data_IF_407739478748
#
_entry.id   IF_407739478748
#
_cell.length_a   1.000
_cell.length_b   1.000
_cell.length_c   1.000
_cell.angle_alpha   90.00
_cell.angle_beta   90.00
_cell.angle_gamma   90.00
#
_symmetry.space_group_name_H-M   'P 1'
#
loop_
_entity.id
_entity.type
_entity.pdbx_description
1 polymer ?
#
# COMPACT_ATOMS: atom_id res chain seq x y z
N UNK A 1 0.24 -40.88 7.45
CA UNK A 1 -0.14 -39.97 6.80
C UNK A 1 0.13 -38.77 8.03
N UNK A 2 0.80 -38.37 8.53
CA UNK A 2 1.07 -36.70 9.20
C UNK A 2 0.64 -35.43 8.49
N UNK A 3 -0.34 -34.88 9.09
CA UNK A 3 -1.23 -33.69 8.92
C UNK A 3 -0.16 -32.90 9.63
N UNK A 4 1.02 -32.40 8.63
CA UNK A 4 1.73 -31.14 9.58
C UNK A 4 0.81 -29.97 9.45
N UNK A 5 1.43 -29.77 11.29
CA UNK A 5 0.26 -28.65 11.83
C UNK A 5 0.30 -27.86 10.52
N UNK A 6 -0.64 -27.39 9.91
CA UNK A 6 -1.35 -25.97 9.60
C UNK A 6 -0.24 -24.98 10.63
N UNK A 7 0.43 -24.56 9.99
CA UNK A 7 0.99 -23.14 10.81
C UNK A 7 0.34 -22.18 10.41
N UNK A 8 -0.78 -21.66 10.68
CA UNK A 8 -1.38 -20.38 11.05
C UNK A 8 -0.09 -19.01 11.04
N UNK A 9 -0.16 -18.28 9.78
CA UNK A 9 0.64 -17.06 9.37
C UNK A 9 0.44 -16.55 10.82
N UNK A 10 1.23 -16.04 11.54
CA UNK A 10 1.06 -15.82 13.06
C UNK A 10 1.40 -14.34 12.83
N UNK A 11 0.90 -13.38 13.38
CA UNK A 11 0.60 -12.18 13.13
C UNK A 11 2.11 -11.66 13.69
N UNK A 12 2.46 -11.98 14.59
CA UNK A 12 4.27 -11.53 14.96
C UNK A 12 4.76 -11.77 13.83
N UNK A 13 5.19 -13.15 13.23
CA UNK A 13 6.17 -13.51 12.14
C UNK A 13 5.64 -12.02 10.94
N UNK A 14 4.61 -11.76 10.45
CA UNK A 14 4.28 -11.03 9.85
C UNK A 14 5.07 -9.79 10.01
N UNK A 15 4.82 -9.37 11.43
CA UNK A 15 5.08 -8.04 11.94
C UNK A 15 7.05 -7.60 12.13
N UNK A 16 7.15 -9.25 12.38
CA UNK A 16 8.67 -9.37 12.91
C UNK A 16 9.44 -8.55 11.52
N UNK A 17 8.86 -9.71 10.30
CA UNK A 17 9.39 -9.91 8.67
C UNK A 17 9.31 -8.02 8.36
N UNK A 18 7.94 -7.63 8.17
CA UNK A 18 7.59 -6.24 7.71
C UNK A 18 8.79 -5.05 8.32
N UNK A 19 8.90 -5.30 9.77
CA UNK A 19 10.01 -4.34 10.31
C UNK A 19 11.72 -4.47 9.84
N UNK A 20 11.81 -5.59 9.60
CA UNK A 20 12.69 -6.47 8.84
C UNK A 20 12.69 -6.18 6.96
N UNK A 21 11.84 -5.69 6.40
CA UNK A 21 11.89 -4.91 5.15
C UNK A 21 11.94 -3.69 5.06
N UNK A 22 11.67 -3.25 6.28
CA UNK A 22 11.58 -2.00 6.32
C UNK A 22 12.93 -0.89 6.55
N UNK A 23 13.88 -1.74 7.85
CA UNK A 23 15.04 -1.33 8.26
C UNK A 23 16.04 -1.61 6.79
N UNK A 24 15.45 -2.49 6.29
CA UNK A 24 16.47 -2.83 4.95
C UNK A 24 16.24 -1.71 4.18
N UNK A 25 15.14 -1.30 3.79
CA UNK A 25 14.10 -0.27 2.73
C UNK A 25 14.10 1.36 3.76
N UNK A 26 14.68 1.97 4.24
CA UNK A 26 14.23 2.68 5.80
C UNK A 26 14.66 3.88 4.58
N UNK A 27 15.75 4.08 3.62
CA UNK A 27 16.22 5.82 2.97
C UNK A 27 14.99 5.71 1.67
N UNK A 28 14.33 4.47 0.97
CA UNK A 28 13.31 4.94 0.31
C UNK A 28 12.36 5.15 0.31
N UNK A 29 11.93 4.44 2.02
CA UNK A 29 10.37 4.49 2.23
C UNK A 29 10.78 5.97 3.45
N UNK A 30 11.73 6.37 3.57
CA UNK A 30 12.05 8.08 4.27
C UNK A 30 11.43 8.96 3.04
N UNK A 31 12.38 8.57 1.36
CA UNK A 31 11.81 9.57 0.60
C UNK A 31 10.54 9.66 -0.16
N UNK A 32 10.20 8.10 0.07
CA UNK A 32 8.51 8.20 -0.18
C UNK A 32 7.64 9.05 0.11
N UNK A 33 7.92 8.43 2.04
CA UNK A 33 6.95 9.68 2.94
C UNK A 33 7.15 10.84 3.04
N UNK A 34 8.33 11.34 2.54
CA UNK A 34 8.66 12.87 2.28
C UNK A 34 8.24 13.61 1.50
N UNK A 35 8.57 12.82 0.11
CA UNK A 35 7.93 13.49 -1.13
C UNK A 35 6.53 13.18 -1.19
N UNK A 36 5.75 11.92 -1.09
CA UNK A 36 4.81 11.77 -1.41
C UNK A 36 3.62 12.39 -0.29
N UNK A 37 4.21 12.47 1.09
CA UNK A 37 3.05 12.94 2.31
C UNK A 37 3.57 14.63 2.41
N UNK A 38 4.63 15.23 1.49
CA UNK A 38 4.53 16.17 2.02
C UNK A 38 4.01 17.46 1.14
N UNK A 39 4.03 16.36 -0.31
CA UNK A 39 3.57 17.25 -1.47
C UNK A 39 1.73 17.08 -1.94
N UNK A 40 1.24 16.17 -0.51
CA UNK A 40 -0.26 15.50 -0.19
C UNK A 40 -0.88 16.90 0.63
N UNK A 41 0.64 17.27 1.35
CA UNK A 41 -0.08 18.17 2.82
C UNK A 41 0.12 19.39 2.11
N UNK A 42 0.62 19.81 1.47
CA UNK A 42 0.72 21.21 0.31
C UNK A 42 -0.33 21.28 -0.18
N UNK A 43 -0.49 19.89 -1.29
CA UNK A 43 -2.50 20.23 -1.71
C UNK A 43 -3.02 20.38 -0.54
N UNK A 44 -3.50 19.33 0.59
CA UNK A 44 -4.14 19.60 1.50
C UNK A 44 -4.76 21.07 1.75
N UNK A 45 -3.57 22.03 2.51
CA UNK A 45 -3.33 22.94 2.79
C UNK A 45 -4.10 23.81 1.46
N UNK A 46 -3.39 24.33 0.53
CA UNK A 46 -4.13 24.92 -0.75
C UNK A 46 -5.65 24.28 -1.53
N UNK A 47 -5.99 23.42 -0.83
CA UNK A 47 -7.39 22.81 -1.09
C UNK A 47 -8.58 23.32 -0.12
N UNK A 48 -8.18 23.70 0.86
CA UNK A 48 -8.59 24.15 2.47
C UNK A 48 -8.91 25.75 1.89
N UNK A 49 -8.12 26.06 1.54
CA UNK A 49 -7.83 27.49 1.34
C UNK A 49 -9.32 27.84 0.17
N UNK A 50 -9.51 27.04 -0.67
CA UNK A 50 -10.75 27.13 -1.69
C UNK A 50 -12.25 26.95 -0.79
N UNK A 51 -12.23 26.37 0.72
CA UNK A 51 -12.99 25.64 1.53
C UNK A 51 -13.65 26.86 2.40
N UNK A 52 -12.75 28.31 2.34
CA UNK A 52 -13.16 28.94 3.22
C UNK A 52 -14.43 29.72 2.94
N UNK A 53 -15.04 29.62 3.93
CA UNK A 53 -16.08 30.50 4.07
C UNK A 53 -15.78 32.11 3.55
N UNK A 54 -16.57 32.65 2.46
CA UNK A 54 -16.40 33.65 1.62
C UNK A 54 -15.92 33.86 0.93
N UNK A 55 -14.68 32.75 0.49
CA UNK A 55 -14.01 32.53 -0.75
C UNK A 55 -15.38 32.30 -2.03
N UNK A 56 -15.06 32.66 -3.25
CA UNK A 56 -15.58 32.06 -3.87
C UNK A 56 -14.56 31.68 -4.91
N UNK A 57 -14.33 30.32 -5.27
CA UNK A 57 -13.31 29.41 -5.93
C UNK A 57 -13.63 30.24 -7.10
N UNK A 58 -12.94 30.89 -7.92
CA UNK A 58 -12.75 31.37 -9.67
C UNK A 58 -12.22 29.64 -10.02
N UNK A 59 -13.12 29.73 -11.76
CA UNK A 59 -12.01 28.21 -12.20
C UNK A 59 -11.14 28.28 -12.42
N UNK A 60 -10.08 28.91 -12.42
CA UNK A 60 -8.99 28.66 -12.11
C UNK A 60 -8.11 28.22 -11.41
N UNK A 61 -8.43 28.56 -10.17
CA UNK A 61 -8.25 27.83 -8.49
C UNK A 61 -8.72 26.43 -8.52
N UNK A 62 -9.89 26.10 -9.25
CA UNK A 62 -10.03 24.84 -9.39
C UNK A 62 -9.47 23.94 -10.54
N UNK A 63 -9.19 24.55 -11.55
CA UNK A 63 -8.33 23.96 -12.64
C UNK A 63 -6.71 24.06 -12.22
N UNK A 64 -6.73 24.38 -11.28
CA UNK A 64 -4.65 24.11 -10.63
C UNK A 64 -4.67 23.40 -9.86
N UNK A 65 -6.05 23.07 -8.66
CA UNK A 65 -5.78 22.07 -7.49
C UNK A 65 -5.79 20.70 -8.68
N UNK A 66 -6.98 20.62 -9.19
CA UNK A 66 -7.07 19.59 -10.30
C UNK A 66 -5.67 19.01 -10.52
N UNK A 67 -5.21 20.05 -11.30
CA UNK A 67 -3.97 19.47 -11.76
C UNK A 67 -2.66 19.35 -11.22
N UNK A 68 -2.58 20.12 -10.01
CA UNK A 68 -1.80 19.76 -8.85
C UNK A 68 -2.32 18.12 -8.20
N UNK A 69 -3.45 17.70 -8.07
CA UNK A 69 -3.97 17.02 -7.77
C UNK A 69 -3.69 15.44 -8.53
N UNK A 70 -4.01 15.17 -9.92
CA UNK A 70 -3.65 14.57 -10.89
C UNK A 70 -1.86 14.37 -11.40
N UNK A 71 -1.28 15.32 -10.86
CA UNK A 71 0.37 15.02 -10.92
C UNK A 71 0.45 14.35 -9.58
N UNK A 72 0.17 14.73 -8.15
CA UNK A 72 0.83 13.85 -7.17
C UNK A 72 0.43 12.49 -7.36
N UNK A 73 -1.06 12.03 -8.17
CA UNK A 73 -1.70 10.57 -8.33
C UNK A 73 -0.58 9.99 -8.68
N UNK A 74 -0.24 10.75 -10.23
CA UNK A 74 0.92 10.16 -11.24
C UNK A 74 2.34 9.75 -9.86
N UNK A 75 2.79 10.84 -9.64
CA UNK A 75 3.91 10.72 -8.96
C UNK A 75 3.81 9.50 -7.61
N UNK A 76 2.78 9.35 -6.75
CA UNK A 76 2.58 8.28 -6.10
C UNK A 76 2.44 6.81 -6.57
N UNK A 77 1.97 6.57 -7.61
CA UNK A 77 2.29 5.64 -8.32
C UNK A 77 3.04 5.28 -8.64
N UNK A 78 4.44 6.14 -9.54
CA UNK A 78 5.23 6.08 -9.56
C UNK A 78 6.49 5.28 -8.82
N UNK A 79 6.55 6.32 -7.65
CA UNK A 79 6.82 6.77 -6.22
C UNK A 79 6.41 5.05 -5.26
N UNK A 80 5.32 5.00 -5.87
CA UNK A 80 4.87 3.38 -4.92
C UNK A 80 5.78 2.33 -5.76
N UNK A 81 5.95 2.53 -6.85
CA UNK A 81 6.47 1.21 -7.86
C UNK A 81 7.69 1.23 -7.27
N UNK A 82 8.75 2.38 -7.25
CA UNK A 82 10.03 2.61 -7.04
C UNK A 82 10.35 2.02 -5.67
N UNK A 83 9.31 2.41 -4.94
CA UNK A 83 9.65 1.74 -3.20
C UNK A 83 9.16 0.32 -3.21
N UNK A 84 8.60 -0.33 -4.01
CA UNK A 84 7.75 -1.79 -3.83
C UNK A 84 9.35 -2.31 -4.84
N UNK A 85 9.73 -1.94 -5.49
CA UNK A 85 10.90 -2.31 -6.37
C UNK A 85 12.37 -2.19 -5.43
N UNK A 86 12.67 -1.32 -4.49
CA UNK A 86 13.85 -1.25 -3.74
C UNK A 86 13.58 -2.07 -2.56
N UNK A 87 12.16 -1.97 -2.01
CA UNK A 87 11.93 -3.46 -1.15
C UNK A 87 12.18 -4.70 -1.36
N UNK A 88 12.08 -4.97 -2.89
CA UNK A 88 12.35 -6.48 -3.39
C UNK A 88 13.86 -6.68 -3.63
N UNK A 89 14.67 -5.70 -4.10
CA UNK A 89 15.51 -5.73 -4.49
C UNK A 89 16.45 -5.54 -3.30
N UNK A 90 16.36 -5.06 -2.16
CA UNK A 90 17.08 -5.16 -0.97
C UNK A 90 16.48 -6.16 0.11
N UNK A 91 15.71 -7.16 -0.15
CA UNK A 91 15.35 -8.10 0.70
C UNK A 91 15.92 -9.59 -0.10
N UNK A 92 16.35 -9.23 -1.57
CA UNK A 92 16.94 -10.33 -2.38
C UNK A 92 15.49 -11.30 -2.82
N UNK A 93 14.37 -10.84 -3.11
CA UNK A 93 13.21 -11.28 -3.38
C UNK A 93 13.10 -11.10 -4.92
N UNK A 94 13.98 -10.43 -5.61
CA UNK A 94 13.96 -9.85 -6.80
C UNK A 94 14.26 -10.62 -8.05
N UNK A 95 13.92 -11.47 -8.72
CA UNK A 95 14.22 -12.71 -9.49
C UNK A 95 14.16 -11.99 -11.29
N UNK A 96 13.42 -10.86 -11.43
CA UNK A 96 13.36 -10.60 -12.45
C UNK A 96 14.48 -9.52 -13.14
N UNK A 97 15.47 -9.67 -13.69
CA UNK A 97 16.57 -8.84 -14.58
C UNK A 97 15.93 -8.05 -15.33
N UNK A 98 14.86 -7.83 -15.99
CA UNK A 98 14.03 -7.51 -17.28
C UNK A 98 13.11 -6.42 -17.31
N UNK A 99 13.44 -5.14 -17.98
CA UNK A 99 12.72 -3.94 -17.78
C UNK A 99 11.82 -3.73 -16.81
N UNK A 100 11.57 -2.19 -16.74
CA UNK A 100 10.45 -1.44 -15.62
C UNK A 100 9.40 -1.47 -16.36
N UNK A 101 8.53 -2.17 -15.57
CA UNK A 101 7.32 -2.16 -15.45
C UNK A 101 6.38 -1.53 -14.70
N UNK A 102 6.42 -0.28 -15.06
CA UNK A 102 6.09 1.00 -14.50
C UNK A 102 4.43 0.72 -14.78
N UNK A 103 3.68 1.22 -15.75
CA UNK A 103 3.14 0.69 -17.19
C UNK A 103 1.97 -0.41 -16.69
N UNK A 104 2.63 -1.57 -16.62
CA UNK A 104 1.94 -2.71 -16.03
C UNK A 104 1.89 -2.72 -14.44
N UNK A 105 2.13 -1.96 -13.30
CA UNK A 105 1.90 -1.95 -12.15
C UNK A 105 0.58 -0.92 -11.82
N UNK A 106 0.90 -0.10 -12.98
CA UNK A 106 -0.50 1.19 -12.78
C UNK A 106 -1.35 0.37 -13.20
N UNK A 107 -1.38 -0.35 -14.20
CA UNK A 107 -2.81 -0.92 -14.92
C UNK A 107 -3.80 -1.51 -13.54
N UNK A 108 -2.55 -2.55 -13.08
CA UNK A 108 -2.88 -3.67 -11.85
C UNK A 108 -3.36 -2.61 -10.78
N UNK A 109 -2.65 -1.79 -10.26
CA UNK A 109 -3.18 -0.95 -9.06
C UNK A 109 -4.36 -0.34 -9.22
N UNK A 110 -4.66 -0.08 -10.55
CA UNK A 110 -5.70 0.39 -10.88
C UNK A 110 -7.01 -0.81 -11.14
N UNK A 111 -6.97 -1.67 -11.71
CA UNK A 111 -7.77 -2.56 -11.61
C UNK A 111 -8.03 -3.36 -9.76
N UNK A 112 -6.96 -3.31 -9.14
CA UNK A 112 -6.91 -3.93 -7.72
C UNK A 112 -8.06 -2.77 -6.90
N UNK A 113 -7.39 -1.65 -6.96
CA UNK A 113 -8.14 -0.68 -6.37
C UNK A 113 -9.92 -0.58 -6.78
N UNK A 114 -9.60 -0.25 -8.04
CA UNK A 114 -11.48 -0.54 -8.60
C UNK A 114 -12.27 -1.73 -7.70
N UNK A 115 -11.68 -2.61 -8.11
CA UNK A 115 -12.43 -4.12 -7.20
C UNK A 115 -12.69 -3.73 -5.29
N UNK A 116 -10.93 -3.59 -5.02
CA UNK A 116 -11.23 -2.87 -3.40
C UNK A 116 -12.74 -2.48 -3.23
N UNK A 117 -12.21 -0.76 -4.05
CA UNK A 117 -13.35 0.10 -3.66
C UNK A 117 -15.18 -0.67 -3.87
N UNK A 118 -15.30 -0.98 -4.87
CA UNK A 118 -16.31 -1.60 -5.76
C UNK A 118 -16.62 -2.68 -4.24
N UNK A 119 -15.88 -4.06 -4.07
CA UNK A 119 -15.61 -4.32 -2.85
C UNK A 119 -16.97 -3.59 -1.45
N UNK A 120 -15.88 -2.77 -0.87
CA UNK A 120 -15.86 -2.09 0.05
C UNK A 120 -17.37 -1.34 -0.33
N UNK A 121 -17.95 -0.82 -1.44
CA UNK A 121 -18.83 -0.09 -1.28
C UNK A 121 -20.44 -0.93 -1.56
N UNK A 122 -20.13 -2.47 -1.99
CA UNK A 122 -21.61 -3.06 -1.78
C UNK A 122 -21.40 -3.96 -0.22
N UNK A 123 -20.77 -4.44 0.30
CA UNK A 123 -20.38 -4.96 1.55
C UNK A 123 -18.58 -5.10 1.75
N UNK A 124 -18.88 -4.03 2.94
CA UNK A 124 -17.41 -4.47 3.47
C UNK A 124 -16.63 -5.22 3.87
N UNK A 125 -16.98 -6.67 3.90
CA UNK A 125 -16.41 -8.03 3.74
C UNK A 125 -15.50 -8.37 2.72
N UNK A 126 -16.43 -8.72 1.36
CA UNK A 126 -15.47 -8.82 0.29
C UNK A 126 -14.36 -8.00 -0.04
N UNK A 127 -14.30 -6.58 0.18
CA UNK A 127 -13.59 -5.60 -0.21
C UNK A 127 -12.40 -5.75 0.69
N UNK A 128 -12.40 -6.65 1.87
CA UNK A 128 -11.49 -7.04 3.00
C UNK A 128 -10.61 -8.03 1.90
N UNK A 129 -11.49 -8.92 1.74
CA UNK A 129 -11.25 -10.25 0.68
C UNK A 129 -10.23 -9.64 -0.28
N UNK A 130 -10.84 -9.19 -1.32
CA UNK A 130 -9.97 -8.62 -2.01
C UNK A 130 -8.54 -7.82 -1.77
N UNK A 131 -8.59 -7.15 -0.85
CA UNK A 131 -7.36 -6.08 -0.66
C UNK A 131 -6.59 -7.23 0.12
N UNK A 132 -6.63 -8.65 0.73
CA UNK A 132 -6.02 -9.67 1.33
C UNK A 132 -5.20 -10.04 -0.23
N UNK A 133 -6.50 -11.01 -0.79
CA UNK A 133 -6.20 -11.86 -1.94
C UNK A 133 -5.57 -11.15 -3.08
N UNK A 134 -5.12 -9.98 -3.39
CA UNK A 134 -4.17 -9.37 -4.27
C UNK A 134 -2.71 -8.56 -3.36
N UNK A 135 -3.00 -8.44 -2.00
CA UNK A 135 -1.66 -8.41 -1.14
C UNK A 135 -0.20 -8.50 -1.89
N UNK A 136 -0.34 -9.53 -2.79
CA UNK A 136 1.02 -10.34 -3.14
C UNK A 136 1.05 -9.85 -5.00
N UNK A 137 0.05 -9.52 -5.70
CA UNK A 137 0.08 -9.13 -7.09
C UNK A 137 1.06 -7.83 -7.10
N UNK A 138 1.44 -7.12 -6.68
CA UNK A 138 2.17 -6.52 -6.87
C UNK A 138 4.04 -6.98 -7.16
N UNK A 139 4.29 -7.52 -5.71
CA UNK A 139 5.60 -8.31 -5.35
C UNK A 139 5.72 -9.56 -6.64
N UNK A 140 4.89 -9.56 -6.84
CA UNK A 140 4.67 -11.00 -7.60
C UNK A 140 4.73 -10.10 -9.71
N UNK A 141 4.68 -9.18 -9.76
CA UNK A 141 4.73 -8.58 -11.28
C UNK A 141 5.58 -7.78 -11.02
N UNK A 142 6.40 -7.39 -10.48
CA UNK A 142 7.29 -6.58 -9.90
C UNK A 142 8.95 -7.69 -10.02
N UNK A 143 8.71 -8.18 -8.62
CA UNK A 143 9.66 -9.37 -8.35
C UNK A 143 9.76 -10.58 -9.09
N UNK A 144 8.80 -11.11 -9.79
CA UNK A 144 8.49 -12.19 -10.47
C UNK A 144 8.82 -11.99 -12.09
N UNK A 145 8.69 -11.06 -12.37
CA UNK A 145 8.09 -10.39 -13.80
C UNK A 145 6.98 -10.99 -14.67
N UNK A 146 5.74 -11.31 -13.56
CA UNK A 146 4.73 -12.19 -14.36
C UNK A 146 4.03 -10.81 -14.93
N UNK A 147 2.86 -11.30 -15.67
CA UNK A 147 2.03 -10.60 -16.60
C UNK A 147 0.91 -10.13 -15.69
N UNK A 148 0.10 -9.30 -15.57
CA UNK A 148 -0.61 -8.43 -14.80
C UNK A 148 -2.23 -9.43 -14.27
N UNK A 149 -2.45 -10.34 -14.95
CA UNK A 149 -3.48 -11.05 -14.70
C UNK A 149 -2.88 -12.72 -13.66
N UNK A 150 -1.59 -12.62 -14.61
CA UNK A 150 -1.02 -13.65 -13.96
C UNK A 150 -0.80 -13.71 -12.34
N UNK A 151 -0.45 -12.38 -12.10
CA UNK A 151 0.02 -11.95 -10.86
C UNK A 151 -1.05 -11.66 -10.09
N UNK A 152 -2.24 -11.21 -10.43
CA UNK A 152 -3.75 -11.59 -9.60
C UNK A 152 -3.86 -12.65 -9.57
N UNK A 153 -3.95 -13.96 -10.49
CA UNK A 153 -4.55 -14.88 -9.91
C UNK A 153 -3.32 -15.62 -9.24
N UNK A 154 -2.04 -15.65 -9.26
CA UNK A 154 -1.36 -16.44 -8.66
C UNK A 154 -1.33 -15.92 -7.15
N UNK A 155 -1.48 -14.75 -6.49
CA UNK A 155 -1.63 -13.98 -5.67
C UNK A 155 -2.79 -14.84 -4.98
N UNK A 156 -3.77 -14.67 -5.66
CA UNK A 156 -5.05 -15.29 -5.03
C UNK A 156 -4.87 -16.97 -5.06
N UNK A 157 -4.10 -17.80 -5.32
CA UNK A 157 -3.85 -18.76 -4.88
C UNK A 157 -3.07 -19.22 -3.66
N UNK A 158 -1.80 -18.18 -3.96
CA UNK A 158 -0.61 -18.41 -2.40
C UNK A 158 -1.51 -17.72 -1.22
N UNK A 159 -2.49 -16.67 -1.55
CA UNK A 159 -3.20 -16.03 0.04
C UNK A 159 -4.68 -17.12 0.09
N UNK A 160 -4.55 -18.03 -0.40
CA UNK A 160 -5.98 -19.41 0.01
C UNK A 160 -5.42 -19.32 1.05
N UNK A 161 -6.41 -19.56 2.27
CA UNK A 161 -6.12 -20.54 3.84
C UNK A 161 -5.16 -19.20 4.69
N UNK A 162 -4.87 -18.41 4.13
CA UNK A 162 -4.40 -17.25 5.23
C UNK A 162 -4.87 -15.98 5.58
N UNK A 163 -6.17 -16.17 4.68
CA UNK A 163 -6.64 -14.48 4.45
C UNK A 163 -7.02 -13.67 5.56
N UNK A 164 -7.44 -14.34 6.55
CA UNK A 164 -7.91 -13.91 7.78
C UNK A 164 -6.13 -12.99 8.98
N UNK A 165 -5.52 -13.63 9.20
CA UNK A 165 -3.91 -13.41 9.22
C UNK A 165 -3.91 -12.25 8.17
N UNK A 166 -4.04 -12.05 6.96
CA UNK A 166 -3.21 -11.05 6.51
C UNK A 166 -3.90 -10.07 6.69
N UNK A 167 -5.53 -10.06 6.68
CA UNK A 167 -6.60 -9.30 6.88
C UNK A 167 -6.45 -8.63 8.13
N UNK A 168 -6.21 -8.96 9.10
CA UNK A 168 -6.00 -8.36 10.63
C UNK A 168 -4.93 -7.55 10.52
N UNK A 169 -3.94 -8.17 9.87
CA UNK A 169 -2.71 -7.41 9.59
C UNK A 169 -2.41 -6.11 8.94
N UNK A 170 -3.10 -6.42 8.08
CA UNK A 170 -3.74 -4.69 7.09
C UNK A 170 -4.41 -4.13 7.91
N UNK A 171 -5.80 -4.15 8.42
CA UNK A 171 -6.39 -3.37 9.23
C UNK A 171 -5.89 -2.60 10.71
N UNK A 172 -4.72 -3.74 11.48
CA UNK A 172 -4.07 -3.34 12.31
C UNK A 172 -3.29 -1.97 11.67
N UNK A 173 -2.67 -2.08 10.65
CA UNK A 173 -1.77 -1.00 10.26
C UNK A 173 -2.71 0.41 9.31
N UNK A 174 -4.11 -0.29 9.04
CA UNK A 174 -4.68 0.81 8.44
C UNK A 174 -5.13 2.02 9.69
N UNK A 175 -5.88 0.90 10.86
CA UNK A 175 -6.13 1.53 11.89
C UNK A 175 -5.41 2.68 12.55
N UNK A 176 -4.23 2.22 12.82
CA UNK A 176 -3.45 2.97 13.43
C UNK A 176 -2.74 4.06 12.77
N UNK A 177 -2.37 3.87 11.47
CA UNK A 177 -1.78 4.86 10.79
C UNK A 177 -3.19 6.06 10.21
N UNK A 178 -4.19 5.93 10.10
CA UNK A 178 -5.00 6.36 9.32
C UNK A 178 -6.08 6.90 10.71
N UNK A 179 -5.69 6.25 11.88
CA UNK A 179 -6.66 6.47 13.49
C UNK A 179 -5.49 7.52 13.45
N UNK A 180 -4.13 7.42 13.55
CA UNK A 180 -3.23 9.17 13.89
C UNK A 180 -3.69 10.60 13.29
N UNK A 181 -4.39 10.12 11.84
CA UNK A 181 -4.56 10.80 10.64
C UNK A 181 -5.57 11.62 11.23
N UNK A 182 -6.63 10.95 11.53
CA UNK A 182 -8.09 11.50 11.09
C UNK A 182 -8.51 11.78 12.43
N UNK A 183 -7.95 11.04 13.43
CA UNK A 183 -8.76 11.39 15.45
C UNK A 183 -8.63 12.85 15.63
N UNK A 184 -7.54 13.18 15.20
CA UNK A 184 -7.27 14.99 16.18
C UNK A 184 -8.61 15.83 14.81
N UNK A 185 -8.59 15.61 13.75
CA UNK A 185 -9.82 16.12 13.09
C UNK A 185 -11.32 16.22 13.99
N UNK A 186 -11.35 14.56 13.88
CA UNK A 186 -13.06 14.02 14.61
C UNK A 186 -12.87 14.81 15.84
N UNK A 187 -11.74 14.60 16.95
CA UNK A 187 -11.99 15.58 18.15
C UNK A 187 -11.81 16.69 18.24
N UNK A 188 -11.47 17.49 17.38
CA UNK A 188 -10.87 18.88 17.83
C UNK A 188 -11.66 19.87 16.75
N UNK A 189 -12.05 19.09 15.56
CA UNK A 189 -13.02 19.60 14.62
C UNK A 189 -11.86 20.62 13.63
N UNK A 190 -11.22 21.61 13.73
CA UNK A 190 -10.30 22.09 13.30
C UNK A 190 -8.93 21.46 13.67
N UNK A 191 -8.07 20.93 12.98
CA UNK A 191 -6.49 20.83 13.34
C UNK A 191 -6.11 22.13 12.91
N UNK A 192 -4.64 22.75 13.39
CA UNK A 192 -4.09 23.50 12.73
C UNK A 192 -3.05 23.14 11.92
N UNK A 193 -2.98 23.39 10.94
CA UNK A 193 -2.07 23.56 9.46
C UNK A 193 -0.86 22.22 9.69
N UNK A 194 -0.02 22.23 10.70
CA UNK A 194 0.98 21.75 11.33
C UNK A 194 0.70 20.57 11.80
N UNK A 195 -0.10 20.33 11.98
CA UNK A 195 -1.12 18.60 12.75
C UNK A 195 -1.52 18.00 11.21
N UNK A 196 -2.24 18.75 10.28
CA UNK A 196 -2.75 18.31 9.24
C UNK A 196 -1.82 17.66 8.47
N UNK A 197 -0.70 18.80 8.21
CA UNK A 197 1.08 17.90 7.40
C UNK A 197 1.64 17.21 8.32
N UNK A 198 1.06 16.92 9.90
CA UNK A 198 1.80 15.19 10.39
C UNK A 198 1.24 14.22 10.08
N UNK A 199 -0.27 14.30 10.17
CA UNK A 199 -1.44 13.28 9.80
C UNK A 199 -1.31 12.77 8.69
N UNK A 200 -0.54 13.53 7.18
CA UNK A 200 -0.85 13.95 6.12
C UNK A 200 0.74 12.53 6.17
N UNK A 201 1.68 12.89 6.70
CA UNK A 201 3.03 11.90 6.78
C UNK A 201 2.57 10.62 7.52
N UNK A 202 1.91 10.59 8.91
CA UNK A 202 1.09 9.20 9.24
C UNK A 202 0.72 8.81 7.96
N UNK A 203 -0.21 8.80 7.47
CA UNK A 203 -1.05 8.37 6.47
C UNK A 203 0.03 7.59 5.33
N UNK A 204 0.81 8.26 4.63
CA UNK A 204 2.11 8.40 3.66
C UNK A 204 3.23 6.66 4.50
N UNK A 205 3.08 6.95 5.65
CA UNK A 205 3.45 6.25 6.06
C UNK A 205 3.49 4.93 6.58
N UNK A 206 1.92 5.05 6.48
CA UNK A 206 1.06 3.74 7.09
C UNK A 206 1.62 2.91 5.13
N UNK A 207 1.00 3.71 4.36
CA UNK A 207 1.50 3.34 2.89
C UNK A 207 2.67 2.92 2.82
N UNK A 208 3.89 2.82 3.03
CA UNK A 208 4.54 2.85 3.17
C UNK A 208 4.82 0.83 3.77
N UNK A 209 4.41 1.34 4.83
CA UNK A 209 4.17 0.12 6.14
C UNK A 209 3.90 -0.65 5.23
N UNK A 210 2.45 -0.69 4.74
CA UNK A 210 1.36 -1.90 3.71
C UNK A 210 2.31 -2.50 2.68
N UNK A 211 3.08 -1.42 2.09
CA UNK A 211 3.66 -1.99 0.93
C UNK A 211 5.31 -3.33 1.59
N UNK A 212 5.93 -2.95 2.57
CA UNK A 212 6.73 -3.60 3.22
C UNK A 212 5.99 -4.76 3.59
N UNK A 213 4.85 -4.73 4.37
CA UNK A 213 4.49 -5.92 5.09
C UNK A 213 3.86 -6.79 3.33
N UNK A 214 3.13 -6.17 2.12
CA UNK A 214 3.00 -7.22 0.99
C UNK A 214 4.61 -7.72 1.16
N UNK A 215 5.41 -7.09 0.39
CA UNK A 215 6.50 -7.68 0.74
C UNK A 215 7.38 -9.15 1.51
N UNK A 216 7.22 -8.56 2.98
CA UNK A 216 7.24 -9.38 3.99
C UNK A 216 6.47 -10.90 3.60
N UNK A 217 5.20 -10.74 3.50
CA UNK A 217 4.14 -11.60 2.92
C UNK A 217 4.60 -12.58 2.35
N UNK A 218 4.74 -11.73 0.92
CA UNK A 218 5.29 -12.88 -0.40
C UNK A 218 6.72 -13.41 0.26
N UNK A 219 7.49 -12.57 0.84
CA UNK A 219 8.84 -13.70 1.18
C UNK A 219 8.80 -14.71 1.82
N UNK A 220 7.53 -14.76 2.82
CA UNK A 220 7.30 -15.88 4.21
C UNK A 220 6.38 -16.93 3.10
N UNK A 221 5.53 -16.55 2.25
CA UNK A 221 4.66 -17.44 1.28
C UNK A 221 5.78 -17.91 -0.09
N UNK A 222 6.80 -17.19 -0.33
CA UNK A 222 7.17 -17.90 -1.65
C UNK A 222 8.60 -18.82 -1.25
N UNK A 223 9.19 -19.01 0.00
CA UNK A 223 9.83 -19.75 0.47
C UNK A 223 9.38 -20.70 0.69
N UNK A 224 7.81 -20.96 1.46
CA UNK A 224 7.22 -22.35 2.06
C UNK A 224 6.44 -22.90 0.77
N UNK A 225 6.50 -22.28 -0.48
CA UNK A 225 6.84 -23.16 -1.96
C UNK A 225 7.46 -23.69 -2.42
N UNK A 226 9.10 -23.07 -2.02
CA UNK A 226 10.00 -23.88 -2.44
C UNK A 226 10.40 -25.55 -1.67
N UNK A 227 9.63 -25.54 -0.60
CA UNK A 227 9.75 -26.14 0.47
C UNK A 227 8.77 -27.32 0.24
N UNK A 228 8.22 -26.86 -0.80
CA UNK A 228 6.78 -27.88 -0.64
C UNK A 228 7.08 -29.08 -2.01
N UNK A 229 8.26 -28.54 -2.92
CA UNK A 229 8.79 -29.07 -4.51
C UNK A 229 9.63 -30.38 -3.74
N UNK A 230 9.87 -31.16 -3.16
CA UNK A 230 10.67 -31.92 -2.76
C UNK A 230 9.91 -32.77 -1.58
N UNK A 231 9.14 -33.52 -1.83
CA UNK A 231 8.47 -34.15 -1.61
C UNK A 231 7.92 -35.31 -2.78
#
# INVERSE_FOLDING_TARGET
MATRPNRDLKIGEIIDKTMGVLSLSALPSLAFIVVIGGLSGGLDIFGKQLQQPGVIPNMGMVMQVLALALLIIVLAFIGGYLLLESMLKRTGLMNSTGDKRIVAYIGMSLLSGLAIIGGLLLVVIPGLIFMARWSLSGPLLIGRGEKVFASLGKSWAMTKGHEFGIVVSLLIVLVVFNGIGYLPNLLLGTVPPVLAIVARLASTAGTAVISAMYVAIYGILSTRDVSGTFS
#
